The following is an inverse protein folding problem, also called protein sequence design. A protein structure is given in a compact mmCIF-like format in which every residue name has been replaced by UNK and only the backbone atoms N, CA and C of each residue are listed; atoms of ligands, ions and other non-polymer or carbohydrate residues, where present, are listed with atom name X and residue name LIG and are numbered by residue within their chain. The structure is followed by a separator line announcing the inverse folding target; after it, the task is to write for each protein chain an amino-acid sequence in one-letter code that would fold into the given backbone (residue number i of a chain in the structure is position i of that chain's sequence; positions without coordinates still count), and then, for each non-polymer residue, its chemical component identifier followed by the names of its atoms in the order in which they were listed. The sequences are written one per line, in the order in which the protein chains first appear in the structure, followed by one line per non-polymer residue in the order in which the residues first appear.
data_IF_181476708608
#
_entry.id   IF_181476708608
#
_cell.length_a   1.000
_cell.length_b   1.000
_cell.length_c   1.000
_cell.angle_alpha   90.00
_cell.angle_beta   90.00
_cell.angle_gamma   90.00
#
_symmetry.space_group_name_H-M   'P 1'
#
loop_
_entity.id
_entity.type
_entity.pdbx_description
1 polymer ?
#
# COMPACT_ATOMS: atom_id res chain seq x y z
N UNK A 1 39.63 -25.75 -4.01
CA UNK A 1 39.06 -24.99 -4.19
C UNK A 1 37.36 -24.04 -4.83
N UNK A 2 37.06 -23.34 -3.85
CA UNK A 2 35.64 -22.73 -3.89
C UNK A 2 35.36 -22.60 -5.63
N UNK A 3 34.21 -23.30 -6.48
CA UNK A 3 34.37 -23.19 -8.07
C UNK A 3 33.57 -21.66 -8.16
N UNK A 4 33.42 -21.43 -9.49
CA UNK A 4 32.69 -20.03 -9.93
C UNK A 4 31.22 -20.31 -9.68
N UNK A 5 30.62 -19.17 -9.22
CA UNK A 5 29.44 -19.15 -9.33
C UNK A 5 28.87 -19.98 -10.54
N UNK A 6 27.45 -20.41 -10.48
CA UNK A 6 27.13 -20.94 -11.79
C UNK A 6 25.89 -20.05 -11.81
N UNK A 7 25.76 -19.60 -13.46
CA UNK A 7 24.10 -18.88 -14.23
C UNK A 7 22.95 -19.38 -12.86
N UNK A 8 22.57 -18.37 -12.60
CA UNK A 8 21.14 -18.51 -11.38
C UNK A 8 21.58 -18.97 -9.90
N UNK A 9 22.55 -18.44 -9.54
CA UNK A 9 22.89 -18.65 -8.03
C UNK A 9 22.76 -16.91 -7.83
N UNK A 10 21.36 -16.64 -8.14
CA UNK A 10 21.09 -15.39 -7.88
C UNK A 10 20.62 -14.83 -5.82
N UNK A 11 21.55 -13.84 -5.68
CA UNK A 11 20.89 -13.87 -3.91
C UNK A 11 19.61 -14.17 -3.80
N UNK A 12 19.17 -14.90 -2.29
CA UNK A 12 17.71 -14.82 -2.06
C UNK A 12 16.90 -13.87 -1.84
N UNK A 13 15.76 -14.05 -2.83
CA UNK A 13 15.00 -13.12 -3.08
C UNK A 13 14.84 -11.74 -1.42
N UNK A 14 14.56 -13.22 -0.44
CA UNK A 14 14.93 -11.66 0.76
C UNK A 14 15.74 -11.06 0.97
N UNK A 15 17.03 -11.26 0.63
CA UNK A 15 17.99 -10.18 0.73
C UNK A 15 18.29 -9.27 -0.37
N UNK A 16 17.08 -8.90 -1.35
CA UNK A 16 17.37 -8.20 -2.56
C UNK A 16 16.55 -6.58 -1.51
N UNK A 17 16.87 -5.43 -1.79
CA UNK A 17 16.27 -4.64 -1.24
C UNK A 17 15.14 -4.35 -2.13
N UNK A 18 14.28 -4.17 -1.69
CA UNK A 18 12.75 -3.46 -2.17
C UNK A 18 12.85 -2.44 -2.81
N UNK A 19 11.85 -2.23 -3.98
CA UNK A 19 11.68 -0.88 -4.58
C UNK A 19 10.75 -0.18 -4.50
N UNK A 20 10.50 1.21 -3.62
CA UNK A 20 9.55 2.13 -3.87
C UNK A 20 8.58 1.89 -5.06
N UNK A 21 7.53 2.21 -4.45
CA UNK A 21 6.06 2.51 -5.65
C UNK A 21 6.30 3.99 -5.31
N UNK A 22 6.55 4.55 -7.12
CA UNK A 22 6.72 6.31 -7.16
C UNK A 22 5.76 6.31 -7.40
N UNK A 23 4.82 6.47 -6.20
CA UNK A 23 3.46 6.92 -5.81
C UNK A 23 3.31 8.60 -5.38
N UNK A 24 2.54 9.29 -6.39
CA UNK A 24 2.54 10.54 -6.12
C UNK A 24 1.50 11.42 -4.82
N UNK A 25 0.46 10.40 -4.93
CA UNK A 25 -0.68 10.60 -4.39
C UNK A 25 -1.63 9.22 -4.14
N UNK A 26 -2.36 9.48 -3.22
CA UNK A 26 -3.22 8.42 -2.71
C UNK A 26 -4.50 8.76 -2.51
N UNK A 27 -5.39 7.56 -2.76
CA UNK A 27 -6.97 8.01 -2.65
C UNK A 27 -7.33 6.67 -1.91
N UNK A 28 -8.91 7.20 -1.44
CA UNK A 28 -9.21 6.70 -0.46
C UNK A 28 -10.52 6.09 -0.98
N UNK A 29 -11.21 5.10 -1.83
CA UNK A 29 -12.79 4.90 -2.07
C UNK A 29 -13.91 4.28 -0.98
N UNK A 30 -14.94 4.70 -0.54
CA UNK A 30 -15.35 3.63 0.59
C UNK A 30 -16.67 3.91 -0.36
N UNK A 31 -17.52 2.22 -0.45
CA UNK A 31 -18.89 2.11 -1.11
C UNK A 31 -18.55 3.09 -2.65
N UNK A 32 -18.24 3.12 -3.59
CA UNK A 32 -17.91 3.94 -4.36
C UNK A 32 -17.64 5.29 -4.70
N UNK A 33 -17.62 5.98 -3.58
CA UNK A 33 -17.34 7.38 -3.13
C UNK A 33 -15.61 7.63 -2.91
N UNK A 34 -14.98 8.19 -3.50
CA UNK A 34 -14.17 8.77 -3.64
C UNK A 34 -14.14 9.89 -2.37
N UNK A 35 -13.32 9.25 -0.83
CA UNK A 35 -12.93 10.20 0.17
C UNK A 35 -12.58 11.59 0.10
N UNK A 36 -11.34 11.41 -0.49
CA UNK A 36 -10.44 12.20 -0.78
C UNK A 36 -9.29 11.71 -1.73
N UNK A 37 -8.04 12.46 -1.54
CA UNK A 37 -6.82 12.11 -1.83
C UNK A 37 -5.81 13.21 -1.17
N UNK A 38 -4.61 12.70 -1.18
CA UNK A 38 -3.52 13.44 -0.01
C UNK A 38 -2.00 12.80 -0.79
N UNK A 39 -1.50 14.01 -0.97
CA UNK A 39 0.08 13.43 -2.00
C UNK A 39 0.84 13.00 -1.14
N UNK A 40 1.36 11.70 -1.72
CA UNK A 40 2.26 10.70 -1.51
C UNK A 40 3.54 11.81 -1.28
N UNK A 41 4.65 11.91 0.12
CA UNK A 41 5.72 12.96 0.35
C UNK A 41 7.04 11.92 -0.53
N UNK A 42 8.12 12.70 -0.57
CA UNK A 42 9.48 11.45 -0.88
C UNK A 42 9.59 10.74 0.66
N UNK A 43 9.82 9.61 0.71
CA UNK A 43 9.88 8.81 1.76
C UNK A 43 8.58 8.19 2.92
N UNK A 44 7.91 8.92 2.59
CA UNK A 44 6.58 8.33 3.02
C UNK A 44 5.91 7.13 3.03
N UNK A 45 6.12 6.29 4.59
CA UNK A 45 6.00 5.08 4.64
C UNK A 45 4.41 4.52 4.85
N UNK A 46 3.23 5.29 5.14
CA UNK A 46 2.03 5.26 5.17
C UNK A 46 1.23 6.46 4.67
N UNK A 47 0.08 6.51 4.45
CA UNK A 47 -0.72 7.58 4.22
C UNK A 47 -1.80 7.46 4.79
N UNK A 48 -2.36 8.57 5.76
CA UNK A 48 -3.97 8.22 6.41
C UNK A 48 -5.15 8.65 6.03
N UNK A 49 -5.90 8.09 6.09
CA UNK A 49 -7.42 8.78 6.23
C UNK A 49 -7.93 8.45 7.40
N UNK A 50 -9.66 9.30 7.38
CA UNK A 50 -10.59 9.13 8.30
C UNK A 50 -11.68 9.67 7.46
N UNK A 51 -13.04 8.80 8.14
CA UNK A 51 -13.94 8.56 7.88
C UNK A 51 -14.55 8.11 8.73
N UNK A 52 -15.99 8.72 9.19
CA UNK A 52 -17.00 8.24 9.65
C UNK A 52 -17.90 7.46 8.61
N UNK A 53 -18.20 5.97 9.65
CA UNK A 53 -18.70 4.72 9.15
C UNK A 53 -19.98 4.62 9.98
N UNK A 54 -20.98 4.31 8.81
CA UNK A 54 -22.05 4.05 9.54
C UNK A 54 -22.17 2.81 10.05
N UNK A 55 -23.21 2.20 10.49
CA UNK A 55 -23.13 0.52 10.84
C UNK A 55 -23.57 -0.75 10.01
N UNK A 56 -22.64 -1.13 9.40
CA UNK A 56 -22.71 -2.25 8.02
C UNK A 56 -21.65 -2.87 7.18
N UNK A 57 -21.91 -2.72 6.22
CA UNK A 57 -21.15 -3.16 5.24
C UNK A 57 -20.38 -2.18 4.57
N UNK A 58 -19.09 -2.32 4.38
CA UNK A 58 -18.56 -1.26 3.45
C UNK A 58 -17.58 -1.80 2.63
N UNK A 59 -17.41 -1.45 1.01
CA UNK A 59 -16.69 -1.67 -0.15
C UNK A 59 -15.25 -0.88 -0.09
N UNK A 60 -14.08 -1.27 0.46
CA UNK A 60 -12.93 0.18 0.45
C UNK A 60 -12.07 -0.39 -0.79
N UNK A 61 -11.86 0.72 -1.10
CA UNK A 61 -11.05 0.73 -2.45
C UNK A 61 -10.01 1.97 -2.10
N UNK A 62 -8.92 1.87 -1.56
CA UNK A 62 -7.21 2.46 -1.45
C UNK A 62 -6.75 2.50 -2.83
N UNK A 63 -5.99 3.60 -3.35
CA UNK A 63 -5.83 3.78 -4.70
C UNK A 63 -4.16 4.47 -4.62
N UNK A 64 -3.14 3.64 -5.03
CA UNK A 64 -1.67 4.88 -5.39
C UNK A 64 -1.87 5.24 -6.93
N UNK A 65 -1.42 6.43 -7.20
CA UNK A 65 -1.37 7.21 -8.35
C UNK A 65 0.03 7.20 -8.53
N UNK A 66 0.32 6.28 -9.88
CA UNK A 66 1.68 6.45 -10.25
C UNK A 66 1.86 6.50 -12.04
N UNK A 67 2.71 7.09 -12.27
CA UNK A 67 3.25 7.39 -13.65
C UNK A 67 2.60 6.51 -14.80
N UNK A 68 2.32 5.22 -14.77
CA UNK A 68 2.19 4.33 -15.14
C UNK A 68 0.42 3.88 -14.88
N UNK A 69 -0.33 4.39 -13.71
CA UNK A 69 -1.42 4.07 -13.44
C UNK A 69 -2.23 4.08 -12.28
N UNK A 70 -2.75 3.85 -11.88
CA UNK A 70 -3.22 3.16 -10.22
C UNK A 70 -2.92 1.58 -9.74
N UNK A 71 -2.45 1.68 -8.74
CA UNK A 71 -2.29 0.55 -7.85
C UNK A 71 -2.98 0.42 -6.71
N UNK A 72 -3.44 -0.21 -6.97
CA UNK A 72 -4.53 -0.68 -5.58
C UNK A 72 -3.71 -1.49 -4.30
N UNK A 73 -4.69 -1.83 -3.39
CA UNK A 73 -3.83 -2.58 -2.07
C UNK A 73 -3.97 -4.08 -2.74
N UNK A 74 -3.11 -5.02 -2.24
CA UNK A 74 -2.98 -6.25 -2.59
C UNK A 74 -4.01 -7.54 -1.60
N UNK A 75 -3.75 -6.42 -0.21
CA UNK A 75 -4.51 -7.08 0.89
C UNK A 75 -4.69 -5.55 1.85
N UNK A 76 -5.67 -5.91 2.46
CA UNK A 76 -6.72 -4.99 3.70
C UNK A 76 -6.60 -5.45 5.14
N UNK A 77 -5.85 -4.94 6.62
CA UNK A 77 -5.98 -5.36 7.54
C UNK A 77 -7.50 -4.28 7.96
N UNK A 78 -8.43 -4.85 8.22
CA UNK A 78 -9.43 -3.98 9.18
C UNK A 78 -9.36 -5.20 10.70
N UNK A 79 -8.87 -3.72 11.61
CA UNK A 79 -8.64 -3.58 13.01
C UNK A 79 -10.15 -3.26 13.58
N UNK A 80 -10.74 -3.77 14.22
CA UNK A 80 -11.12 -2.92 15.58
C UNK A 80 -10.42 -2.12 16.65
N UNK A 81 -11.17 -0.47 16.63
CA UNK A 81 -10.11 -0.06 17.35
C UNK A 81 -10.83 0.18 18.65
N UNK A 82 -10.04 -0.46 19.92
CA UNK A 82 -10.62 -0.61 20.98
C UNK A 82 -11.04 0.77 21.80
N UNK A 83 -11.83 0.68 22.18
CA UNK A 83 -12.12 2.05 23.00
C UNK A 83 -11.61 2.03 24.06
N UNK A 84 -10.49 2.98 24.43
CA UNK A 84 -10.41 3.31 25.82
C UNK A 84 -11.82 3.81 26.28
N UNK A 85 -11.45 3.02 27.46
CA UNK A 85 -12.80 3.02 28.87
C UNK A 85 -12.60 2.84 30.05
#
# INVERSE_FOLDING_TARGET
PAGKQVPGASKAFRASRGKALAATKASLIIDGKKLGSKPVVAGATSVSFEADLTAGSHRLAPIFHIAQGTVGALYCVVRKLESER
#
